data_IF_757109493324
#
_entry.id   IF_757109493324
#
_cell.length_a   1.000
_cell.length_b   1.000
_cell.length_c   1.000
_cell.angle_alpha   90.00
_cell.angle_beta   90.00
_cell.angle_gamma   90.00
#
_symmetry.space_group_name_H-M   'P 1'
#
loop_
_entity.id
_entity.type
_entity.pdbx_description
1 polymer ?
#
# COMPACT_ATOMS: atom_id res chain seq x y z
N UNK A 1 21.03 -8.50 34.77
CA UNK A 1 19.34 -8.18 35.38
C UNK A 1 18.95 -7.45 34.92
N UNK A 2 19.47 -5.89 34.76
CA UNK A 2 18.55 -4.76 34.49
C UNK A 2 18.20 -5.14 32.37
N UNK A 3 19.10 -5.35 32.28
CA UNK A 3 18.62 -5.25 30.50
C UNK A 3 17.93 -6.36 30.64
N UNK A 4 17.88 -7.50 30.84
CA UNK A 4 16.87 -8.81 30.92
C UNK A 4 15.07 -7.70 31.17
N UNK A 5 15.24 -7.21 32.39
CA UNK A 5 13.93 -6.55 33.00
C UNK A 5 13.63 -5.41 31.77
N UNK A 6 14.19 -4.93 31.25
CA UNK A 6 13.83 -4.15 29.98
C UNK A 6 13.45 -4.77 28.66
N UNK A 7 13.82 -6.03 28.58
CA UNK A 7 13.44 -6.92 27.49
C UNK A 7 12.20 -7.25 27.44
N UNK A 8 11.97 -7.63 29.51
CA UNK A 8 10.64 -8.29 29.61
C UNK A 8 9.36 -7.63 29.94
N UNK A 9 9.85 -6.17 29.81
CA UNK A 9 9.35 -4.93 30.13
C UNK A 9 8.50 -4.53 28.56
N UNK A 10 9.31 -4.57 27.54
CA UNK A 10 9.28 -4.00 26.25
C UNK A 10 8.47 -5.08 25.11
N UNK A 11 8.83 -6.54 25.53
CA UNK A 11 7.67 -7.98 25.59
C UNK A 11 6.57 -7.07 25.80
N UNK A 12 6.25 -7.34 27.43
CA UNK A 12 5.12 -7.29 28.18
C UNK A 12 4.07 -6.21 27.25
N UNK A 13 4.73 -4.81 26.95
CA UNK A 13 3.57 -3.56 26.06
C UNK A 13 3.63 -3.58 24.20
N UNK A 14 4.05 -4.87 24.13
CA UNK A 14 4.59 -5.03 22.47
C UNK A 14 2.44 -5.23 21.95
N UNK A 15 2.05 -4.64 20.97
CA UNK A 15 0.47 -4.73 20.63
C UNK A 15 0.68 -6.08 19.88
N UNK A 16 -0.08 -7.32 20.25
CA UNK A 16 0.10 -8.35 19.31
C UNK A 16 -1.27 -8.07 18.37
N UNK A 17 -0.85 -8.84 17.05
CA UNK A 17 -1.87 -9.00 16.00
C UNK A 17 -3.37 -9.22 16.24
N UNK A 18 -3.51 -9.81 17.54
CA UNK A 18 -4.67 -10.52 17.92
C UNK A 18 -5.33 -9.43 18.73
N UNK A 19 -4.78 -8.72 19.13
CA UNK A 19 -5.36 -7.17 20.06
C UNK A 19 -6.35 -6.61 19.02
N UNK A 20 -6.14 -6.75 17.44
CA UNK A 20 -7.05 -5.42 16.55
C UNK A 20 -8.18 -6.21 16.28
N UNK A 21 -8.95 -6.21 17.17
CA UNK A 21 -10.23 -6.86 17.21
C UNK A 21 -11.50 -5.78 16.93
N UNK A 22 -11.09 -4.60 16.40
CA UNK A 22 -12.19 -3.31 15.51
C UNK A 22 -11.00 -3.01 14.66
N UNK A 23 -11.27 -2.09 13.90
CA UNK A 23 -10.93 -1.54 12.76
C UNK A 23 -10.49 -0.38 13.77
N UNK A 24 -9.26 0.37 14.07
CA UNK A 24 -8.50 1.38 14.60
C UNK A 24 -7.16 1.66 13.56
N UNK A 25 -7.30 3.16 14.25
CA UNK A 25 -6.15 3.89 14.32
C UNK A 25 -5.42 3.84 14.70
N UNK A 26 -3.29 3.82 14.80
CA UNK A 26 -2.46 3.54 15.86
C UNK A 26 -1.42 4.37 14.79
N UNK A 27 -0.41 3.89 16.06
CA UNK A 27 1.09 4.57 15.54
C UNK A 27 2.15 3.66 14.67
N UNK A 28 2.76 4.49 13.90
CA UNK A 28 3.41 3.56 13.59
C UNK A 28 4.47 2.15 14.18
N UNK A 29 4.59 2.65 15.29
CA UNK A 29 5.74 1.86 16.16
C UNK A 29 4.74 0.71 16.61
N UNK A 30 3.71 1.28 17.45
CA UNK A 30 2.64 -0.29 17.86
C UNK A 30 2.01 -1.04 16.88
N UNK A 31 1.92 -0.32 15.17
CA UNK A 31 1.42 -1.29 14.38
C UNK A 31 2.47 -2.23 13.66
N UNK A 32 3.49 -1.67 13.58
CA UNK A 32 4.94 -2.71 13.46
C UNK A 32 5.21 -3.78 14.45
N UNK A 33 5.19 -3.38 15.88
CA UNK A 33 5.06 -4.53 17.01
C UNK A 33 4.40 -5.84 16.47
N UNK A 34 3.49 -5.47 16.19
CA UNK A 34 2.37 -6.62 15.27
C UNK A 34 2.71 -7.09 14.28
N UNK A 35 3.26 -6.56 13.19
CA UNK A 35 3.62 -6.56 11.60
C UNK A 35 4.73 -7.15 11.86
N UNK A 36 5.97 -7.04 12.93
CA UNK A 36 7.07 -7.78 13.27
C UNK A 36 7.19 -9.08 13.71
N UNK A 37 6.23 -9.36 14.56
CA UNK A 37 5.86 -10.59 15.21
C UNK A 37 5.43 -11.80 14.20
N UNK A 38 4.60 -11.22 13.09
CA UNK A 38 4.09 -12.29 12.18
C UNK A 38 5.79 -13.16 11.71
N UNK A 39 5.41 -14.46 11.71
CA UNK A 39 6.83 -15.18 11.88
C UNK A 39 6.08 -16.08 10.57
N UNK A 40 6.98 -16.60 9.31
CA UNK A 40 6.99 -17.68 8.53
C UNK A 40 7.80 -18.62 8.73
N UNK A 41 7.26 -20.07 8.35
CA UNK A 41 7.89 -21.14 8.72
C UNK A 41 8.60 -21.26 7.81
N UNK A 42 10.00 -22.25 7.87
CA UNK A 42 11.17 -22.23 7.11
C UNK A 42 10.60 -23.27 5.65
N UNK A 43 9.55 -23.94 5.46
CA UNK A 43 8.93 -24.99 4.60
C UNK A 43 8.34 -23.64 3.78
N UNK A 44 7.44 -22.28 4.35
CA UNK A 44 6.75 -21.53 3.66
C UNK A 44 7.77 -20.44 2.84
N UNK A 45 9.15 -20.65 3.94
CA UNK A 45 9.86 -19.44 3.11
C UNK A 45 10.39 -20.48 1.38
N UNK A 46 10.85 -21.88 1.60
CA UNK A 46 11.49 -22.26 0.97
C UNK A 46 10.12 -22.66 -0.39
N UNK A 47 9.31 -22.70 -0.09
CA UNK A 47 8.12 -22.53 -1.42
C UNK A 47 7.96 -21.51 -1.69
N UNK A 48 8.10 -19.85 -1.02
CA UNK A 48 8.06 -18.85 -1.94
C UNK A 48 9.09 -18.77 -2.72
N UNK A 49 10.59 -19.59 -1.93
CA UNK A 49 11.56 -19.19 -3.41
C UNK A 49 11.24 -19.92 -4.30
N UNK A 50 11.13 -20.70 -4.06
CA UNK A 50 10.78 -22.21 -5.28
C UNK A 50 9.76 -21.42 -5.79
N UNK A 51 8.95 -20.99 -5.83
CA UNK A 51 8.23 -20.46 -7.22
C UNK A 51 8.76 -18.82 -7.41
N UNK A 52 8.97 -18.02 -7.01
CA UNK A 52 9.62 -16.92 -7.11
C UNK A 52 11.02 -17.35 -8.37
N UNK A 53 11.86 -18.08 -8.39
CA UNK A 53 12.35 -18.96 -9.11
C UNK A 53 12.17 -19.65 -10.39
N UNK A 54 11.02 -20.00 -10.28
CA UNK A 54 10.25 -20.69 -11.21
C UNK A 54 9.48 -20.03 -11.88
N UNK A 55 9.00 -18.55 -11.59
CA UNK A 55 7.90 -17.94 -12.62
C UNK A 55 8.72 -17.07 -12.74
N UNK A 56 10.05 -16.41 -12.09
CA UNK A 56 10.96 -15.96 -12.71
C UNK A 56 11.89 -16.10 -13.68
N UNK A 57 12.36 -17.78 -13.96
CA UNK A 57 13.12 -18.39 -15.07
C UNK A 57 11.87 -18.08 -16.06
N UNK A 58 10.71 -18.29 -16.41
CA UNK A 58 10.38 -18.06 -16.74
C UNK A 58 9.81 -16.73 -18.20
N UNK A 59 10.24 -15.61 -17.03
CA UNK A 59 9.85 -14.15 -17.35
C UNK A 59 11.05 -13.80 -18.74
N UNK A 60 10.94 -13.20 -19.70
CA UNK A 60 11.57 -12.84 -20.60
C UNK A 60 12.59 -12.07 -20.71
N UNK A 61 12.58 -11.10 -19.97
CA UNK A 61 13.19 -10.13 -19.78
C UNK A 61 14.29 -11.02 -18.57
N UNK A 62 14.92 -11.35 -19.15
CA UNK A 62 16.06 -12.25 -18.02
C UNK A 62 17.14 -11.15 -17.23
N UNK A 63 17.14 -10.02 -17.36
CA UNK A 63 17.71 -8.94 -17.06
C UNK A 63 17.56 -8.65 -15.49
N UNK A 64 16.58 -8.82 -15.15
CA UNK A 64 16.02 -8.99 -13.59
C UNK A 64 17.33 -10.46 -12.86
N UNK A 65 17.54 -11.22 -13.94
CA UNK A 65 18.32 -12.69 -13.16
C UNK A 65 19.88 -12.06 -13.11
N UNK A 66 20.46 -11.14 -14.28
CA UNK A 66 21.64 -10.78 -14.97
C UNK A 66 22.15 -9.79 -13.76
N UNK A 67 21.05 -8.86 -13.07
CA UNK A 67 21.40 -7.78 -12.49
C UNK A 67 20.11 -7.31 -10.83
N UNK A 68 19.69 -9.07 -10.79
CA UNK A 68 18.69 -8.56 -9.38
C UNK A 68 20.57 -7.87 -8.47
N UNK A 69 20.30 -6.96 -7.30
CA UNK A 69 20.53 -7.20 -6.13
C UNK A 69 20.47 -8.18 -5.27
N UNK A 70 21.26 -9.51 -6.04
CA UNK A 70 22.01 -10.71 -5.19
C UNK A 70 22.08 -10.22 -3.95
N UNK A 71 21.44 -10.35 -3.17
CA UNK A 71 21.89 -10.09 -1.36
C UNK A 71 23.38 -11.43 -1.91
N UNK A 72 24.55 -10.48 -1.48
CA UNK A 72 25.52 -11.27 -1.17
C UNK A 72 25.12 -11.71 0.14
N UNK A 73 25.76 -12.89 0.91
CA UNK A 73 25.59 -13.61 2.00
C UNK A 73 24.53 -13.90 2.79
N UNK A 74 24.28 -14.78 2.89
CA UNK A 74 23.68 -16.19 3.64
C UNK A 74 22.48 -16.98 4.05
N UNK A 75 23.85 -18.27 4.21
CA UNK A 75 22.74 -19.48 4.21
C UNK A 75 21.36 -19.26 5.59
N UNK A 76 21.37 -18.04 5.99
CA UNK A 76 20.56 -17.76 7.24
C UNK A 76 19.96 -16.59 7.10
N UNK A 77 19.72 -16.64 5.60
CA UNK A 77 18.66 -15.06 5.47
C UNK A 77 17.29 -15.42 6.16
N UNK A 78 16.55 -16.52 6.41
CA UNK A 78 15.36 -16.87 6.53
C UNK A 78 14.92 -16.85 7.66
N UNK A 79 16.08 -16.23 8.80
CA UNK A 79 15.67 -15.31 10.28
C UNK A 79 14.87 -14.23 10.38
N UNK A 80 15.01 -13.34 9.40
CA UNK A 80 14.46 -12.11 9.38
C UNK A 80 12.56 -12.04 9.41
N UNK A 81 12.24 -11.26 9.56
CA UNK A 81 10.74 -10.69 9.61
C UNK A 81 10.51 -10.59 8.47
N UNK A 82 8.92 -11.48 8.26
CA UNK A 82 8.26 -11.43 7.31
C UNK A 82 8.19 -10.28 6.30
N UNK A 83 7.87 -9.08 7.09
CA UNK A 83 7.76 -8.00 6.95
C UNK A 83 8.97 -7.33 5.30
N UNK A 84 10.12 -7.60 6.32
CA UNK A 84 11.65 -7.44 5.75
C UNK A 84 11.68 -8.07 4.10
N UNK A 85 11.40 -9.27 4.34
CA UNK A 85 11.39 -9.75 2.84
C UNK A 85 10.23 -9.45 2.01
N UNK A 86 9.16 -9.53 2.54
CA UNK A 86 8.22 -8.78 1.84
C UNK A 86 8.64 -7.56 1.16
N UNK A 87 8.90 -6.44 1.72
CA UNK A 87 9.30 -5.52 1.09
C UNK A 87 10.73 -5.67 0.40
N UNK A 88 11.81 -6.82 0.54
CA UNK A 88 12.82 -6.09 -0.21
C UNK A 88 12.07 -7.12 -1.69
N UNK A 89 11.36 -8.31 -1.87
CA UNK A 89 10.90 -8.78 -3.08
C UNK A 89 10.41 -7.83 -3.42
N UNK A 90 9.24 -7.40 -3.26
CA UNK A 90 8.14 -6.37 -3.80
C UNK A 90 9.09 -5.07 -4.28
N UNK A 91 9.51 -4.55 -3.52
CA UNK A 91 10.67 -3.61 -4.27
C UNK A 91 11.16 -4.10 -5.54
N UNK A 92 11.96 -5.53 -5.55
CA UNK A 92 12.92 -5.68 -6.59
C UNK A 92 11.67 -6.18 -7.77
N UNK A 93 10.29 -6.12 -7.71
CA UNK A 93 9.20 -6.66 -8.58
C UNK A 93 8.70 -5.09 -9.04
N UNK A 94 8.83 -3.96 -8.48
CA UNK A 94 8.70 -2.38 -8.48
C UNK A 94 9.59 -2.13 -9.12
N UNK A 95 11.45 -2.51 -9.05
CA UNK A 95 11.92 -1.47 -9.36
C UNK A 95 12.45 -2.17 -11.45
N UNK A 96 11.56 -3.19 -12.08
CA UNK A 96 11.47 -3.68 -12.58
C UNK A 96 11.00 -2.88 -14.13
N UNK A 97 9.92 -2.05 -13.50
CA UNK A 97 8.50 -1.43 -13.94
C UNK A 97 7.65 -1.47 -15.13
N UNK A 98 7.49 -3.21 -15.00
CA UNK A 98 6.84 -3.94 -15.35
C UNK A 98 5.38 -4.10 -14.77
N UNK A 99 4.30 -3.69 -15.35
CA UNK A 99 3.00 -4.14 -14.91
C UNK A 99 2.22 -5.21 -14.99
N UNK A 100 2.94 -6.05 -16.11
CA UNK A 100 2.50 -7.52 -15.85
C UNK A 100 3.14 -8.60 -15.09
N UNK A 101 4.14 -7.61 -14.55
CA UNK A 101 5.09 -8.36 -12.96
C UNK A 101 4.55 -8.16 -11.88
N UNK A 102 3.61 -8.79 -10.69
CA UNK A 102 3.79 -8.61 -9.28
C UNK A 102 3.96 -10.07 -8.05
N UNK A 103 4.05 -9.32 -7.44
CA UNK A 103 4.14 -9.84 -6.41
C UNK A 103 3.59 -9.46 -4.81
N UNK A 104 2.79 -10.15 -4.35
CA UNK A 104 1.10 -9.88 -3.93
C UNK A 104 1.34 -11.06 -2.57
N UNK A 105 1.07 -10.74 -1.19
CA UNK A 105 0.50 -11.63 -0.56
C UNK A 105 -1.00 -12.26 -1.11
N UNK A 106 -1.31 -13.60 -1.39
CA UNK A 106 -2.77 -14.01 -1.36
C UNK A 106 -3.29 -13.98 0.25
N UNK A 107 -4.39 -12.89 -0.15
CA UNK A 107 -5.19 -12.26 0.56
C UNK A 107 -6.35 -13.45 1.33
N UNK A 108 -6.57 -14.57 0.46
CA UNK A 108 -7.67 -15.58 0.69
C UNK A 108 -7.09 -16.71 1.68
N UNK A 109 -5.91 -17.11 1.51
CA UNK A 109 -4.91 -18.12 2.23
C UNK A 109 -5.41 -18.20 4.03
N UNK A 110 -6.06 -17.50 4.75
CA UNK A 110 -6.53 -17.27 5.56
C UNK A 110 -5.18 -17.78 6.50
N UNK A 111 -3.82 -16.89 6.47
CA UNK A 111 -2.66 -17.28 6.78
C UNK A 111 -1.95 -15.70 7.39
N UNK A 112 -1.41 -16.18 8.88
CA UNK A 112 -0.77 -15.53 9.53
C UNK A 112 -0.42 -14.40 8.84
N UNK A 113 0.27 -14.71 7.58
CA UNK A 113 1.26 -13.51 6.35
C UNK A 113 0.04 -12.90 5.84
N UNK A 114 -1.29 -12.85 5.82
CA UNK A 114 -2.36 -12.89 4.92
C UNK A 114 -2.78 -11.13 6.14
N UNK A 115 -1.94 -11.12 7.05
CA UNK A 115 -2.80 -9.80 8.28
C UNK A 115 -1.85 -8.53 7.66
N UNK A 116 -0.89 -8.60 6.75
CA UNK A 116 0.16 -7.63 6.38
C UNK A 116 -1.37 -6.50 5.58
N UNK A 117 -2.10 -7.52 4.86
CA UNK A 117 -2.93 -6.73 3.83
C UNK A 117 -3.75 -6.12 4.39
N UNK A 118 -4.01 -5.95 5.92
CA UNK A 118 -5.02 -4.94 6.33
C UNK A 118 -4.53 -3.73 7.21
N UNK A 119 -3.06 -3.72 6.42
CA UNK A 119 -2.60 -2.47 7.38
C UNK A 119 -2.45 -1.36 6.52
N UNK A 120 -2.99 -0.14 6.60
CA UNK A 120 -3.14 0.84 5.76
C UNK A 120 -2.21 2.27 6.39
N UNK A 121 -1.21 2.92 6.12
CA UNK A 121 -0.50 4.01 6.67
C UNK A 121 -1.47 5.39 5.61
N UNK A 122 -1.13 6.28 6.42
CA UNK A 122 -2.16 7.66 6.26
C UNK A 122 -1.56 8.86 6.55
N UNK A 123 -1.61 10.44 5.89
CA UNK A 123 -1.69 11.54 6.25
C UNK A 123 -2.93 12.29 6.59
N UNK A 124 -3.45 12.67 7.40
CA UNK A 124 -4.33 13.46 8.07
C UNK A 124 -4.29 14.68 7.13
N UNK A 125 -4.50 14.32 5.33
CA UNK A 125 -4.95 15.08 4.45
C UNK A 125 -4.53 14.12 3.50
N UNK A 126 -5.50 14.92 2.73
CA UNK A 126 -5.24 14.25 0.50
C UNK A 126 -4.54 15.58 0.00
N UNK A 127 -3.64 15.03 -0.55
CA UNK A 127 -3.23 16.25 -2.21
C UNK A 127 -4.27 16.47 -3.39
N UNK A 128 -4.18 17.56 -2.90
CA UNK A 128 -5.06 18.45 -4.20
C UNK A 128 -4.62 18.98 -5.01
N UNK A 129 -4.24 18.99 -6.74
CA UNK A 129 -3.28 19.67 -7.36
C UNK A 129 -4.47 20.67 -8.29
N UNK A 130 -4.58 22.33 -8.31
CA UNK A 130 -5.31 22.53 -9.07
C UNK A 130 -4.78 22.85 -9.88
N UNK A 131 -6.27 23.71 -11.27
CA UNK A 131 -5.20 23.83 -12.81
C UNK A 131 -4.26 25.04 -12.80
N UNK A 132 -4.16 26.34 -11.36
CA UNK A 132 -3.19 27.05 -11.34
C UNK A 132 -2.16 26.59 -11.07
N UNK A 133 -1.74 25.20 -11.30
CA UNK A 133 -0.77 24.51 -10.85
C UNK A 133 0.28 24.35 -9.30
N UNK A 134 -1.01 24.73 -8.28
CA UNK A 134 -0.74 24.74 -6.65
C UNK A 134 -1.23 23.42 -6.19
N UNK A 135 -0.23 22.94 -5.44
CA UNK A 135 -0.63 22.26 -4.27
C UNK A 135 -1.23 22.50 -3.13
N UNK A 136 -2.50 21.65 -2.85
CA UNK A 136 -3.25 22.33 -1.22
C UNK A 136 -3.35 20.95 -0.74
N UNK A 137 -3.57 21.17 0.59
CA UNK A 137 -3.81 20.15 1.30
C UNK A 137 -5.42 20.21 1.86
N UNK A 138 -6.15 18.70 1.74
CA UNK A 138 -7.65 19.06 1.87
C UNK A 138 -8.04 18.07 3.25
N UNK A 139 -8.28 18.16 4.85
CA UNK A 139 -8.16 17.64 5.80
C UNK A 139 -9.20 16.41 5.30
N UNK A 140 -8.25 15.11 6.26
CA UNK A 140 -9.02 14.09 5.81
C UNK A 140 -9.43 13.76 7.77
N UNK A 141 -10.41 13.93 7.60
CA UNK A 141 -11.73 14.04 9.33
C UNK A 141 -12.15 12.58 9.55
N UNK A 142 -11.92 11.72 8.33
CA UNK A 142 -12.55 10.25 8.92
C UNK A 142 -11.74 9.23 8.05
N UNK A 143 -11.84 7.71 8.45
CA UNK A 143 -11.14 6.70 7.61
C UNK A 143 -12.28 5.94 8.01
N UNK A 144 -13.36 5.36 7.46
CA UNK A 144 -14.08 4.58 7.46
C UNK A 144 -14.77 4.14 8.96
N UNK A 145 -15.44 5.58 9.09
CA UNK A 145 -16.48 6.35 10.14
C UNK A 145 -15.37 6.56 11.54
N UNK A 146 -14.29 5.86 11.21
CA UNK A 146 -13.23 6.56 12.45
C UNK A 146 -12.62 7.97 12.52
N UNK A 147 -12.72 8.76 13.31
CA UNK A 147 -12.37 10.05 13.25
C UNK A 147 -10.90 10.34 13.34
N UNK A 148 -10.39 11.22 12.58
CA UNK A 148 -8.74 11.96 12.70
C UNK A 148 -9.06 12.71 13.17
N UNK A 149 -7.38 12.61 14.30
CA UNK A 149 -7.19 14.07 14.75
C UNK A 149 -6.40 14.73 13.63
N UNK A 150 -6.92 15.79 12.83
CA UNK A 150 -6.04 16.82 11.75
C UNK A 150 -5.91 17.83 12.95
N UNK A 151 -4.62 18.43 12.81
CA UNK A 151 -3.92 19.37 13.23
C UNK A 151 -4.26 20.21 12.71
N UNK A 152 -5.15 21.49 13.23
CA UNK A 152 -5.79 23.02 12.88
C UNK A 152 -4.70 23.76 12.30
N UNK A 153 -3.80 23.62 11.99
CA UNK A 153 -2.87 24.34 10.50
C UNK A 153 -3.30 23.51 9.23
N UNK A 154 -3.33 22.47 9.36
CA UNK A 154 -4.26 21.93 7.85
C UNK A 154 -5.40 22.21 7.81
N UNK A 155 -6.40 22.32 8.84
CA UNK A 155 -7.76 22.83 8.71
C UNK A 155 -8.13 24.19 8.52
N UNK A 156 -7.00 25.08 8.83
CA UNK A 156 -6.98 26.26 8.71
C UNK A 156 -6.52 26.82 7.33
N UNK A 157 -5.18 26.02 6.91
CA UNK A 157 -5.22 26.16 5.39
C UNK A 157 -5.37 25.48 4.52
N UNK A 158 -6.30 25.20 4.02
CA UNK A 158 -7.38 24.29 3.28
C UNK A 158 -7.25 24.76 1.62
N UNK A 159 -7.48 26.22 2.23
CA UNK A 159 -7.35 27.57 0.99
C UNK A 159 -6.08 27.65 0.62
N UNK A 160 -5.03 27.76 1.24
CA UNK A 160 -3.41 28.38 1.13
C UNK A 160 -2.87 27.24 0.42
N UNK A 161 -1.71 27.71 -0.45
CA UNK A 161 -1.22 26.63 -1.27
C UNK A 161 -0.16 26.19 -0.54
N UNK A 162 0.56 24.86 -0.45
CA UNK A 162 1.61 24.77 0.16
C UNK A 162 2.71 24.91 -0.56
N UNK A 163 4.09 25.86 -0.03
CA UNK A 163 5.10 26.08 -0.69
C UNK A 163 6.50 25.85 -0.63
N UNK A 164 6.45 24.45 0.48
CA UNK A 164 7.26 23.86 0.63
C UNK A 164 6.83 22.81 1.67
N UNK A 165 7.87 20.96 1.44
CA UNK A 165 7.42 19.89 1.91
C UNK A 165 9.08 19.75 2.28
N UNK A 166 9.49 19.34 3.74
CA UNK A 166 10.57 19.12 4.05
C UNK A 166 11.57 20.07 3.83
N UNK A 167 11.55 21.72 3.28
CA UNK A 167 12.20 22.32 2.86
C UNK A 167 12.05 22.37 1.28
N UNK A 168 11.49 21.17 0.61
CA UNK A 168 11.67 21.04 -0.89
C UNK A 168 10.09 21.55 -1.58
N UNK A 169 10.84 21.83 -2.79
CA UNK A 169 9.32 22.22 -3.61
C UNK A 169 8.85 20.66 -3.78
N UNK A 170 7.47 20.90 -3.30
CA UNK A 170 6.27 19.85 -3.00
C UNK A 170 5.77 18.41 -4.55
N UNK A 171 6.12 19.45 -5.36
CA UNK A 171 6.05 18.38 -6.39
C UNK A 171 7.37 17.42 -6.86
N UNK A 172 8.42 18.22 -6.47
CA UNK A 172 9.69 17.05 -6.17
C UNK A 172 9.58 16.02 -5.32
N UNK A 173 8.54 15.95 -4.37
CA UNK A 173 8.28 15.32 -3.30
C UNK A 173 7.52 14.11 -4.12
N UNK A 174 6.30 14.13 -4.45
CA UNK A 174 5.42 13.78 -5.38
C UNK A 174 6.69 12.49 -6.39
N UNK A 175 7.29 13.07 -6.65
CA UNK A 175 8.09 12.32 -8.06
C UNK A 175 9.10 11.81 -7.41
N UNK A 176 9.84 11.97 -6.63
CA UNK A 176 11.09 11.45 -5.62
C UNK A 176 9.94 10.25 -4.93
N UNK A 177 8.52 10.17 -4.59
CA UNK A 177 8.06 8.81 -4.00
C UNK A 177 7.26 8.21 -5.22
N UNK A 178 7.01 8.79 -6.42
CA UNK A 178 6.57 7.68 -7.24
C UNK A 178 7.34 7.26 -8.45
N UNK A 179 8.87 7.61 -8.14
CA UNK A 179 9.94 6.82 -8.55
C UNK A 179 10.80 5.61 -7.58
N UNK A 180 10.45 6.04 -6.65
CA UNK A 180 11.16 4.86 -5.41
C UNK A 180 10.01 4.10 -5.17
N UNK A 181 8.58 4.16 -5.29
CA UNK A 181 8.00 3.00 -4.80
C UNK A 181 7.18 2.55 -5.79
N UNK A 182 6.72 3.29 -7.04
CA UNK A 182 5.51 2.79 -7.94
C UNK A 182 6.06 1.75 -9.20
N UNK A 183 5.51 0.77 -9.43
CA UNK A 183 5.99 0.08 -10.45
C UNK A 183 5.69 0.54 -12.38
N UNK A 184 5.23 1.63 -12.14
CA UNK A 184 5.02 2.71 -13.38
C UNK A 184 6.23 2.72 -13.89
N UNK A 185 6.07 3.01 -15.90
CA UNK A 185 7.23 3.16 -16.29
C UNK A 185 6.82 4.68 -16.67
N UNK A 186 5.96 5.17 -17.04
CA UNK A 186 5.65 6.60 -17.25
C UNK A 186 5.63 7.29 -15.99
N UNK A 187 6.70 8.51 -16.33
CA UNK A 187 6.84 9.28 -15.25
C UNK A 187 5.51 10.32 -15.14
N UNK A 188 4.62 10.62 -15.86
CA UNK A 188 3.20 10.84 -16.05
C UNK A 188 2.59 10.51 -15.02
N UNK A 189 2.34 8.72 -15.27
CA UNK A 189 1.47 7.86 -14.70
C UNK A 189 1.84 7.47 -12.73
N UNK A 190 3.45 7.72 -12.84
CA UNK A 190 3.99 7.38 -11.64
C UNK A 190 3.28 8.86 -10.58
N UNK A 191 3.67 10.16 -11.53
CA UNK A 191 3.15 11.41 -10.76
C UNK A 191 1.66 11.09 -10.29
N UNK A 192 0.85 10.28 -11.29
CA UNK A 192 -0.72 11.03 -10.85
C UNK A 192 -0.92 10.04 -9.49
N UNK A 193 -0.40 8.94 -9.74
CA UNK A 193 -0.94 7.90 -8.91
C UNK A 193 -0.19 8.13 -7.53
N UNK A 194 1.36 8.72 -7.59
CA UNK A 194 2.08 8.74 -6.10
C UNK A 194 1.52 9.93 -5.49
N UNK A 195 0.93 10.75 -6.39
CA UNK A 195 0.17 12.20 -5.10
C UNK A 195 -1.02 11.45 -4.26
N UNK A 196 -1.69 10.65 -5.15
CA UNK A 196 -2.73 10.02 -4.23
C UNK A 196 -1.63 9.17 -3.23
N UNK A 197 -1.35 7.98 -3.26
CA UNK A 197 -0.36 7.26 -2.70
C UNK A 197 0.33 7.76 -1.36
N UNK A 198 1.28 8.69 -1.35
CA UNK A 198 2.07 9.07 -0.91
C UNK A 198 0.87 9.60 0.53
N UNK A 199 -0.40 9.87 0.32
CA UNK A 199 -1.26 10.23 1.76
C UNK A 199 -1.84 9.30 1.97
N UNK A 200 -2.27 8.39 1.79
CA UNK A 200 -3.06 6.87 1.83
C UNK A 200 -2.58 5.90 0.85
N UNK A 201 -2.41 4.53 1.39
CA UNK A 201 -1.82 3.50 0.52
C UNK A 201 -1.91 2.20 1.73
N UNK A 202 -1.63 1.33 0.93
CA UNK A 202 -1.77 -0.56 1.97
C UNK A 202 0.15 -0.69 1.48
N UNK A 203 0.29 -1.19 3.00
CA UNK A 203 1.40 -1.73 2.99
C UNK A 203 1.99 -3.17 2.55
N UNK A 204 0.70 -4.01 2.20
CA UNK A 204 0.80 -5.01 1.32
C UNK A 204 1.59 -4.38 -0.52
N UNK A 205 1.09 -3.50 -1.08
CA UNK A 205 1.35 -2.83 -2.19
C UNK A 205 2.04 -1.96 -2.25
N UNK A 206 2.71 -1.11 -1.07
CA UNK A 206 3.05 -0.21 -1.24
C UNK A 206 4.21 -0.44 0.14
N UNK A 207 5.29 -1.62 0.47
CA UNK A 207 5.34 -1.47 1.48
C UNK A 207 7.00 -0.81 2.31
N UNK A 208 6.11 0.49 2.83
CA UNK A 208 6.92 1.59 2.89
C UNK A 208 8.24 0.91 4.44
N UNK A 209 9.08 1.37 4.80
CA UNK A 209 9.95 1.08 5.88
C UNK A 209 9.52 1.91 6.89
N UNK A 210 9.35 1.20 8.37
CA UNK A 210 9.34 2.25 9.87
C UNK A 210 9.66 3.30 9.66
N UNK A 211 11.34 3.32 9.04
CA UNK A 211 11.89 4.07 9.59
C UNK A 211 11.20 5.67 8.89
N UNK A 212 11.05 5.12 6.96
CA UNK A 212 10.28 6.27 6.31
C UNK A 212 8.41 6.94 6.95
N UNK A 213 8.07 6.03 7.36
CA UNK A 213 6.77 6.09 8.25
C UNK A 213 7.07 7.07 9.49
N UNK A 214 7.75 6.24 10.23
CA UNK A 214 8.48 7.46 11.28
C UNK A 214 8.70 8.60 11.21
N UNK A 215 9.46 9.27 9.93
CA UNK A 215 9.88 10.16 9.39
C UNK A 215 9.34 11.64 9.36
N UNK A 216 9.47 12.43 10.29
CA UNK A 216 8.76 13.34 10.10
C UNK A 216 8.39 13.86 8.88
N UNK A 217 7.05 15.10 8.46
CA UNK A 217 7.01 15.39 7.56
C UNK A 217 6.87 17.07 7.79
N UNK A 218 7.92 17.87 7.52
CA UNK A 218 7.05 19.51 7.66
C UNK A 218 6.91 20.23 6.61
N UNK A 219 5.69 20.79 6.54
CA UNK A 219 4.61 21.43 5.85
C UNK A 219 4.77 22.80 6.10
N UNK A 220 4.88 23.79 5.00
CA UNK A 220 5.05 24.94 4.70
C UNK A 220 4.23 25.93 4.21
N UNK A 221 2.94 26.36 4.66
CA UNK A 221 2.38 27.00 3.63
C UNK A 221 2.61 28.38 3.05
N UNK A 222 2.29 29.22 1.92
CA UNK A 222 2.54 30.53 1.37
C UNK A 222 2.73 32.04 2.44
N UNK A 223 1.55 31.73 3.41
CA UNK A 223 1.43 32.71 4.35
C UNK A 223 2.00 32.16 5.91
N UNK A 224 3.69 31.75 5.55
CA UNK A 224 4.47 31.26 6.48
C UNK A 224 4.04 30.23 7.92
N UNK A 225 3.02 30.03 7.51
CA UNK A 225 2.65 29.06 8.30
C UNK A 225 3.39 27.34 8.10
N UNK A 226 3.54 26.66 9.13
CA UNK A 226 4.06 25.54 9.03
C UNK A 226 3.37 24.38 10.63
N UNK A 227 3.56 23.26 9.82
CA UNK A 227 3.31 21.87 10.60
C UNK A 227 4.00 20.85 10.53
N UNK A 228 3.94 20.35 11.69
CA UNK A 228 5.39 18.96 11.72
C UNK A 228 4.38 17.98 11.53
N UNK A 229 4.08 16.75 10.69
CA UNK A 229 3.27 15.59 11.16
C UNK A 229 3.98 14.29 10.77
N UNK A 230 3.61 12.81 11.41
CA UNK A 230 4.10 11.57 11.35
C UNK A 230 2.79 10.92 10.07
N UNK A 231 3.29 9.63 9.72
CA UNK A 231 2.47 8.78 9.48
C UNK A 231 1.53 8.53 10.52
N UNK A 232 0.37 7.64 10.17
CA UNK A 232 -0.51 7.11 11.16
C UNK A 232 -0.79 5.58 10.49
N UNK A 233 -1.09 4.55 11.12
CA UNK A 233 -1.45 3.06 10.61
C UNK A 233 -2.93 3.28 11.09
N UNK A 234 -3.54 2.86 9.61
CA UNK A 234 -5.06 2.20 10.42
C UNK A 234 -5.23 0.59 9.78
N UNK A 235 -5.43 0.37 10.00
CA UNK A 235 -5.77 -1.51 10.38
C UNK A 235 -7.19 -1.92 10.38
N UNK A 236 -7.46 -2.68 9.26
CA UNK A 236 -8.47 -2.92 9.09
C UNK A 236 -9.00 -4.09 10.12
N UNK A 237 -9.55 -4.75 10.81
CA UNK A 237 -10.14 -5.83 11.40
C UNK A 237 -10.38 -6.59 10.93
N UNK A 238 -10.21 -8.24 10.48
CA UNK A 238 -10.57 -8.99 9.86
C UNK A 238 -11.65 -9.56 10.75
N UNK A 239 -12.97 -9.13 10.33
CA UNK A 239 -13.97 -9.84 8.92
C UNK A 239 -14.99 -9.05 8.21
N UNK A 240 -14.59 -9.00 6.88
CA UNK A 240 -15.54 -8.98 5.53
C UNK A 240 -14.67 -8.50 4.49
N UNK A 241 -14.87 -9.53 3.74
CA UNK A 241 -14.08 -9.37 2.15
C UNK A 241 -14.44 -8.18 1.90
N UNK A 242 -15.45 -7.87 1.92
CA UNK A 242 -16.73 -6.87 1.29
C UNK A 242 -15.86 -4.90 1.67
N UNK A 243 -15.53 -5.06 2.26
CA UNK A 243 -14.75 -3.81 2.97
C UNK A 243 -13.51 -3.12 2.45
N UNK A 244 -12.75 -4.48 2.69
CA UNK A 244 -11.59 -3.97 1.23
C UNK A 244 -11.53 -4.01 0.18
N UNK A 245 -12.83 -4.53 -0.50
CA UNK A 245 -13.02 -4.56 -2.16
C UNK A 245 -13.77 -3.33 -2.65
N UNK A 246 -14.19 -2.38 -1.25
CA UNK A 246 -14.69 -0.79 -1.12
C UNK A 246 -13.56 0.03 -1.38
N UNK A 247 -12.33 -0.36 -0.46
CA UNK A 247 -11.08 0.45 0.00
C UNK A 247 -10.01 0.53 -1.69
N UNK A 248 -10.48 -0.71 -2.32
CA UNK A 248 -9.30 -0.93 -3.37
C UNK A 248 -9.97 -0.35 -5.15
N UNK A 249 -10.87 0.15 -4.84
CA UNK A 249 -11.59 0.40 -5.94
C UNK A 249 -11.81 -1.32 -7.04
N UNK A 250 -12.89 -1.19 -7.75
CA UNK A 250 -12.83 -2.39 -8.76
C UNK A 250 -11.84 -2.28 -9.68
N UNK A 251 -10.44 -3.22 -9.03
CA UNK A 251 -9.80 -3.74 -10.15
C UNK A 251 -10.35 -4.95 -10.57
N UNK A 252 -10.43 -5.04 -11.94
CA UNK A 252 -10.57 -6.34 -12.93
C UNK A 252 -9.50 -7.47 -12.43
N UNK A 253 -9.84 -8.48 -11.48
CA UNK A 253 -9.15 -9.39 -11.21
C UNK A 253 -8.85 -10.32 -12.17
N UNK A 254 -7.58 -10.10 -13.04
CA UNK A 254 -6.69 -10.96 -13.94
C UNK A 254 -5.75 -11.30 -13.23
N UNK A 255 -5.63 -12.79 -12.79
CA UNK A 255 -4.99 -13.49 -12.71
C UNK A 255 -5.56 -14.97 -12.54
N UNK A 256 -4.59 -15.87 -12.93
CA UNK A 256 -5.00 -17.34 -13.66
C UNK A 256 -5.40 -18.26 -12.83
N UNK A 257 -7.01 -18.26 -12.40
CA UNK A 257 -7.93 -19.20 -11.90
C UNK A 257 -7.01 -20.42 -12.66
N UNK A 258 -7.04 -21.50 -11.84
CA UNK A 258 -7.55 -22.46 -12.22
C UNK A 258 -8.66 -22.94 -13.55
N UNK A 259 -8.84 -23.17 -14.86
CA UNK A 259 -9.50 -22.69 -15.84
C UNK A 259 -11.02 -23.34 -15.38
N UNK A 260 -12.08 -22.47 -15.72
CA UNK A 260 -13.50 -22.46 -15.09
C UNK A 260 -14.02 -23.31 -15.66
N UNK A 261 -14.41 -24.24 -15.40
CA UNK A 261 -15.74 -25.38 -15.37
C UNK A 261 -16.52 -24.95 -16.00
N UNK A 262 -16.87 -25.48 -17.80
CA UNK A 262 -18.21 -24.61 -18.63
C UNK A 262 -19.17 -24.01 -17.69
N UNK A 263 -19.83 -24.99 -16.49
CA UNK A 263 -20.73 -24.34 -16.05
C UNK A 263 -20.68 -23.19 -15.28
N UNK A 264 -19.55 -22.49 -14.39
CA UNK A 264 -18.90 -21.30 -13.99
C UNK A 264 -19.07 -20.76 -14.91
N UNK A 265 -18.57 -20.67 -16.54
CA UNK A 265 -18.83 -19.89 -17.43
C UNK A 265 -20.34 -19.59 -17.88
N UNK A 266 -21.33 -20.60 -17.51
CA UNK A 266 -22.65 -20.54 -17.95
C UNK A 266 -23.34 -19.63 -16.92
N UNK A 267 -23.04 -19.52 -15.62
CA UNK A 267 -23.50 -18.99 -14.50
C UNK A 267 -22.58 -17.23 -14.50
N UNK A 268 -21.49 -17.64 -14.70
CA UNK A 268 -20.92 -15.90 -14.93
C UNK A 268 -21.82 -15.25 -16.13
N UNK A 269 -22.48 -16.19 -17.26
CA UNK A 269 -22.96 -14.96 -17.99
C UNK A 269 -24.07 -14.86 -17.94
N UNK A 270 -25.28 -15.81 -16.91
CA UNK A 270 -26.11 -15.18 -16.28
C UNK A 270 -26.58 -14.41 -15.73
N UNK A 271 -25.01 -14.27 -14.45
CA UNK A 271 -25.20 -12.90 -13.80
C UNK A 271 -24.58 -12.00 -14.74
N UNK A 272 -24.22 -11.84 -15.41
CA UNK A 272 -23.44 -10.74 -16.08
C UNK A 272 -25.03 -10.26 -17.37
N UNK A 273 -25.48 -10.99 -17.48
CA UNK A 273 -27.42 -10.39 -18.23
C UNK A 273 -27.94 -9.91 -17.17
N UNK A 274 -28.09 -10.49 -15.91
CA UNK A 274 -28.78 -9.91 -14.86
C UNK A 274 -28.61 -8.50 -14.15
N UNK A 275 -26.93 -8.38 -14.19
CA UNK A 275 -26.14 -6.77 -14.28
C UNK A 275 -26.09 -6.16 -15.14
N UNK A 276 -26.60 -6.19 -16.32
CA UNK A 276 -26.81 -5.54 -18.06
C UNK A 276 -28.40 -5.23 -17.59
N UNK A 277 -29.58 -5.86 -17.11
CA UNK A 277 -30.58 -5.51 -16.70
C UNK A 277 -30.84 -4.89 -15.75
N UNK A 278 -30.08 -4.43 -14.66
CA UNK A 278 -29.68 -3.23 -13.65
C UNK A 278 -29.24 -2.33 -14.00
N UNK A 279 -28.52 -2.27 -14.91
CA UNK A 279 -27.58 -1.01 -15.25
C UNK A 279 -28.72 0.24 -16.52
N UNK A 280 -29.53 -0.60 -16.90
CA UNK A 280 -30.11 0.28 -18.09
C UNK A 280 -31.19 1.51 -16.56
N UNK A 281 -30.90 1.55 -15.46
CA UNK A 281 -31.71 2.06 -14.74
C UNK A 281 -30.50 3.45 -14.11
N UNK A 282 -29.61 3.39 -14.22
CA UNK A 282 -28.42 4.27 -13.85
C UNK A 282 -27.72 4.54 -14.79
N UNK A 283 -27.43 5.45 -15.51
CA UNK A 283 -26.95 5.98 -16.76
C UNK A 283 -26.01 7.23 -16.28
N UNK A 284 -24.29 7.04 -16.03
CA UNK A 284 -23.40 7.95 -16.01
C UNK A 284 -23.29 7.74 -17.64
N UNK A 285 -22.78 9.41 -18.14
CA UNK A 285 -21.66 9.56 -18.91
C UNK A 285 -21.14 8.90 -19.23
N UNK A 286 -20.31 8.21 -20.33
CA UNK A 286 -19.35 7.80 -20.90
C UNK A 286 -18.46 8.24 -21.78
N UNK A 287 -16.89 8.63 -21.85
CA UNK A 287 -17.07 9.23 -23.13
C UNK A 287 -16.60 8.31 -24.21
N UNK A 288 -17.02 8.87 -25.52
CA UNK A 288 -16.74 8.02 -26.50
C UNK A 288 -15.43 8.17 -27.30
N UNK A 289 -14.28 8.07 -26.85
CA UNK A 289 -13.10 8.16 -27.21
C UNK A 289 -12.97 6.33 -28.28
N UNK A 290 -13.52 6.08 -28.62
CA UNK A 290 -13.45 4.57 -30.08
C UNK A 290 -13.04 5.11 -31.33
N UNK A 291 -12.25 6.53 -31.46
CA UNK A 291 -12.39 6.47 -32.35
C UNK A 291 -10.91 7.30 -33.21
N UNK A 292 -9.89 6.80 -32.16
CA UNK A 292 -8.28 7.38 -32.05
C UNK A 292 -7.51 5.48 -31.94
N UNK A 293 -7.64 4.92 -33.28
CA UNK A 293 -6.66 4.15 -33.55
C UNK A 293 -7.12 3.98 -35.20
#
# INVERSE_FOLDING_TARGET
MINLLLLFITFSLSKQCSEYTTNEIDTVDSAFECIESIETTEKENKDIITGLKYYLEAYVFKDILKNPSQPSFSNNYYEKCIYEFYSQMKNLIISTRDLHLSFNVDENMNKPNSELTNFFYFLPFTININNDKKMYLIPRNEILDIPIDVPEEIVNNEKVSVKTINGKDPFNIIREFGKKYLGLKCPHAQFTEARSAISFGSLSDIPLTKEYLNTPITITWENGESVTIKYSIFKLSTPNKSLKELLQGEEVKQGIQPKLTPEEIKSRKEIGKRMKTKQEITKAYISDDNKVY
#
